data_IF_285369622592
#
_entry.id   IF_285369622592
#
_cell.length_a   1.000
_cell.length_b   1.000
_cell.length_c   1.000
_cell.angle_alpha   90.00
_cell.angle_beta   90.00
_cell.angle_gamma   90.00
#
_symmetry.space_group_name_H-M   'P 1'
#
loop_
_entity.id
_entity.type
_entity.pdbx_description
1 polymer ?
#
# COMPACT_ATOMS: atom_id res chain seq x y z
N UNK A 1 -15.30 7.70 -27.52
CA UNK A 1 -14.49 6.75 -26.43
C UNK A 1 -14.56 7.21 -25.13
N UNK A 2 -15.40 6.11 -24.34
CA UNK A 2 -15.75 6.70 -22.59
C UNK A 2 -14.14 5.58 -22.26
N UNK A 3 -13.33 6.18 -21.25
CA UNK A 3 -12.57 6.10 -20.65
C UNK A 3 -12.93 5.08 -19.65
N UNK A 4 -12.79 4.29 -19.83
CA UNK A 4 -13.20 2.69 -18.78
C UNK A 4 -12.51 3.27 -18.05
N UNK A 5 -12.85 4.20 -16.71
CA UNK A 5 -11.90 4.41 -15.32
C UNK A 5 -11.62 2.99 -15.11
N UNK A 6 -10.12 2.36 -15.42
CA UNK A 6 -9.67 1.88 -14.71
C UNK A 6 -9.11 1.99 -13.89
N UNK A 7 -9.99 2.32 -12.31
CA UNK A 7 -9.07 3.22 -11.82
C UNK A 7 -8.00 2.11 -11.11
N UNK A 8 -6.91 2.92 -11.98
CA UNK A 8 -5.71 2.82 -11.33
C UNK A 8 -5.36 2.17 -9.84
N UNK A 9 -5.33 0.88 -9.35
CA UNK A 9 -5.85 1.22 -7.97
C UNK A 9 -4.20 0.97 -7.59
N UNK A 10 -3.95 2.24 -7.33
CA UNK A 10 -2.64 2.66 -6.81
C UNK A 10 -3.24 3.75 -5.37
N UNK A 11 -1.76 3.67 -4.44
CA UNK A 11 -2.26 4.71 -3.23
C UNK A 11 -1.68 6.16 -3.96
N UNK A 12 -2.59 7.18 -3.63
CA UNK A 12 -2.26 8.56 -3.33
C UNK A 12 -1.41 8.70 -2.82
N UNK A 13 -2.22 8.66 -1.26
CA UNK A 13 -1.48 9.02 0.19
C UNK A 13 -1.31 7.57 0.75
N UNK A 14 -0.35 7.51 1.55
CA UNK A 14 0.77 6.64 2.48
C UNK A 14 -0.01 6.85 3.93
N UNK A 15 0.33 6.02 4.78
CA UNK A 15 0.23 5.74 6.09
C UNK A 15 1.46 5.34 6.80
N UNK A 16 1.66 6.38 7.51
CA UNK A 16 3.20 6.03 8.75
C UNK A 16 2.26 5.09 9.65
N UNK A 17 1.43 4.41 9.89
CA UNK A 17 0.48 4.34 11.14
C UNK A 17 0.94 2.75 11.11
N UNK A 18 1.36 2.49 12.70
CA UNK A 18 1.25 0.76 12.50
C UNK A 18 0.14 0.32 12.31
N UNK A 19 0.32 -1.15 11.23
CA UNK A 19 -0.72 -2.13 11.00
C UNK A 19 -0.56 -2.97 12.47
N UNK A 20 -1.95 -2.79 13.47
CA UNK A 20 -1.71 -3.73 14.39
C UNK A 20 -1.92 -5.34 14.20
N UNK A 21 -1.13 -6.17 14.90
CA UNK A 21 -0.40 -7.37 14.70
C UNK A 21 -1.67 -8.39 14.63
N UNK A 22 -3.21 -7.92 14.75
CA UNK A 22 -4.37 -8.64 14.86
C UNK A 22 -4.30 -8.72 13.65
N UNK A 23 -4.07 -7.66 12.51
CA UNK A 23 -4.64 -7.60 11.04
C UNK A 23 -3.81 -8.63 10.64
N UNK A 24 -4.36 -9.62 9.98
CA UNK A 24 -3.72 -10.88 9.36
C UNK A 24 -3.21 -10.33 7.24
N UNK A 25 -2.00 -9.60 7.59
CA UNK A 25 -1.51 -9.54 6.43
C UNK A 25 -0.95 -10.76 5.34
N UNK A 26 -1.60 -11.05 4.03
CA UNK A 26 -1.29 -12.30 3.45
C UNK A 26 -0.38 -12.15 2.31
N UNK A 27 0.06 -11.04 2.14
CA UNK A 27 0.83 -10.32 1.09
C UNK A 27 1.07 -9.06 0.75
N UNK A 28 2.18 -8.63 0.57
CA UNK A 28 2.61 -6.96 0.37
C UNK A 28 3.15 -6.74 -1.41
N UNK A 29 2.83 -5.88 -1.48
CA UNK A 29 3.48 -5.30 -3.00
C UNK A 29 3.72 -3.90 -2.72
N UNK A 30 4.95 -3.60 -3.20
CA UNK A 30 5.67 -2.24 -2.96
C UNK A 30 5.40 -1.57 -4.78
N UNK A 31 4.58 -0.30 -4.61
CA UNK A 31 4.51 0.75 -5.31
C UNK A 31 5.18 1.43 -5.54
N UNK A 32 5.81 1.82 -6.89
CA UNK A 32 6.80 2.92 -7.65
C UNK A 32 6.11 4.17 -7.19
N UNK A 33 6.60 5.38 -6.87
CA UNK A 33 6.06 6.52 -7.40
C UNK A 33 5.70 7.17 -8.66
N UNK A 34 4.45 7.22 -9.40
CA UNK A 34 4.11 7.16 -10.79
C UNK A 34 3.07 8.02 -10.83
N UNK A 35 2.93 9.51 -10.84
CA UNK A 35 2.30 10.57 -10.48
C UNK A 35 0.67 10.44 -11.24
N UNK A 36 -0.62 9.69 -10.63
CA UNK A 36 -0.62 10.11 -9.24
C UNK A 36 -0.64 9.59 -8.17
N UNK A 37 0.14 8.50 -8.28
CA UNK A 37 0.31 7.42 -7.24
C UNK A 37 1.76 8.41 -6.84
N UNK A 38 1.77 7.77 -5.49
CA UNK A 38 3.02 7.89 -4.72
C UNK A 38 3.68 6.89 -4.43
N UNK A 39 4.59 6.58 -4.17
CA UNK A 39 5.83 5.82 -3.61
C UNK A 39 4.98 4.52 -2.00
N UNK A 40 4.53 3.77 -2.06
CA UNK A 40 3.97 3.00 -1.64
C UNK A 40 4.02 1.61 -1.18
N UNK A 41 4.08 1.02 -0.43
CA UNK A 41 4.04 -0.58 0.28
C UNK A 41 2.28 -0.38 0.20
N UNK A 42 1.93 -1.54 -0.58
CA UNK A 42 0.54 -2.20 -0.25
C UNK A 42 0.11 -3.59 0.30
N UNK A 43 -0.23 -3.56 1.67
CA UNK A 43 -0.48 -4.76 1.99
C UNK A 43 -1.65 -5.72 1.83
N UNK A 44 -2.00 -6.58 1.77
CA UNK A 44 -3.31 -7.30 1.45
C UNK A 44 -3.61 -7.81 2.72
N UNK A 45 -4.73 -7.80 3.03
CA UNK A 45 -5.41 -8.84 4.16
C UNK A 45 -6.99 -8.99 4.36
N UNK A 46 -6.55 -9.98 3.67
CA UNK A 46 -7.97 -10.80 3.00
C UNK A 46 -8.86 -9.78 2.01
N UNK A 47 -9.69 -9.18 2.31
CA UNK A 47 -10.51 -8.25 1.67
C UNK A 47 -10.00 -6.70 1.61
N UNK A 48 -9.12 -6.64 2.71
CA UNK A 48 -8.62 -4.97 2.80
C UNK A 48 -7.16 -4.79 2.17
N UNK A 49 -7.10 -3.87 1.96
CA UNK A 49 -5.81 -2.98 1.39
C UNK A 49 -5.27 -1.43 2.49
N UNK A 50 -3.90 -1.84 2.59
CA UNK A 50 -3.36 -0.61 3.12
C UNK A 50 -2.48 -0.02 2.87
N UNK A 51 -2.46 0.81 2.33
CA UNK A 51 -1.35 2.21 2.09
C UNK A 51 -0.46 2.64 2.94
N UNK A 52 1.01 1.61 3.03
CA UNK A 52 2.02 2.30 4.02
C UNK A 52 3.17 2.97 3.82
N UNK A 53 3.40 3.63 3.96
CA UNK A 53 4.86 4.75 3.49
C UNK A 53 5.80 3.64 3.54
N UNK A 54 6.91 3.49 3.00
CA UNK A 54 8.06 2.50 2.87
C UNK A 54 9.31 3.42 3.76
N UNK A 55 9.12 4.39 3.49
CA UNK A 55 10.06 4.93 4.88
C UNK A 55 9.74 4.97 6.51
N UNK A 56 8.73 4.30 6.73
CA UNK A 56 8.15 4.03 8.37
C UNK A 56 8.97 3.26 8.60
N UNK A 57 9.50 3.49 9.53
CA UNK A 57 10.94 2.34 10.27
C UNK A 57 10.67 0.94 10.38
N UNK A 58 8.66 0.76 11.01
CA UNK A 58 8.52 -0.79 11.23
C UNK A 58 7.94 -1.06 9.59
N UNK A 59 8.11 -0.67 8.73
CA UNK A 59 8.03 -1.40 7.68
C UNK A 59 9.24 -2.14 7.21
N UNK A 60 10.84 -1.41 7.37
CA UNK A 60 12.05 -1.67 7.12
C UNK A 60 12.25 -3.39 7.91
N UNK A 61 11.43 -3.23 8.91
CA UNK A 61 11.17 -4.61 9.97
C UNK A 61 10.44 -5.66 9.44
N UNK A 62 9.51 -5.20 8.98
CA UNK A 62 8.02 -6.09 8.09
C UNK A 62 8.52 -6.96 7.26
N UNK A 63 9.14 -6.25 6.19
CA UNK A 63 9.58 -6.59 4.73
C UNK A 63 10.89 -7.69 4.36
N UNK A 64 11.73 -7.38 5.36
CA UNK A 64 12.62 -7.88 6.01
C UNK A 64 12.80 -9.62 5.96
#
# INVERSE_FOLDING_TARGET
>A
RRPTKVGLVCCEAVSKAFIPKRIKLTSYKRQNALKPCVEAVIFFSGNEKYCSDPAARWIQKKIK
#
